data_IF_222262138984
#
_entry.id   IF_222262138984
#
_cell.length_a   1.000
_cell.length_b   1.000
_cell.length_c   1.000
_cell.angle_alpha   90.00
_cell.angle_beta   90.00
_cell.angle_gamma   90.00
#
_symmetry.space_group_name_H-M   'P 1'
#
loop_
_entity.id
_entity.type
_entity.pdbx_description
1 polymer ?
#
# COMPACT_ATOMS: atom_id res chain seq x y z
N UNK A 1 -31.58 16.28 -28.02
CA UNK A 1 -32.12 16.37 -26.48
C UNK A 1 -30.66 16.53 -25.61
N UNK A 2 -30.20 17.41 -25.38
CA UNK A 2 -28.78 17.45 -24.73
C UNK A 2 -28.97 17.47 -23.46
N UNK A 3 -28.37 15.80 -23.08
CA UNK A 3 -28.03 16.05 -21.37
C UNK A 3 -27.23 16.59 -21.06
N UNK A 4 -27.49 18.02 -20.44
CA UNK A 4 -26.51 19.16 -19.85
C UNK A 4 -25.89 17.94 -18.30
N UNK A 5 -24.56 18.03 -18.20
CA UNK A 5 -24.10 17.68 -16.90
C UNK A 5 -24.96 17.78 -15.71
N UNK A 6 -26.07 18.52 -15.43
CA UNK A 6 -26.60 18.65 -13.96
C UNK A 6 -28.05 17.56 -14.10
N UNK A 7 -28.11 16.90 -15.24
CA UNK A 7 -28.90 15.39 -15.44
C UNK A 7 -28.28 14.26 -14.45
N UNK A 8 -26.79 14.46 -14.03
CA UNK A 8 -25.98 13.40 -13.23
C UNK A 8 -26.57 13.24 -11.50
N UNK A 9 -26.72 14.93 -11.23
CA UNK A 9 -26.63 15.58 -9.43
C UNK A 9 -27.79 14.92 -9.08
N UNK A 10 -27.90 13.81 -8.48
CA UNK A 10 -29.67 13.94 -7.97
C UNK A 10 -29.51 12.79 -6.61
N UNK A 11 -30.35 12.62 -5.51
CA UNK A 11 -30.10 11.67 -4.81
C UNK A 11 -29.59 10.59 -4.74
N UNK A 12 -30.60 10.02 -6.28
CA UNK A 12 -30.07 8.85 -6.47
C UNK A 12 -29.04 8.10 -7.01
N UNK A 13 -28.36 9.17 -8.09
CA UNK A 13 -27.19 9.41 -8.47
C UNK A 13 -26.21 9.02 -7.31
N UNK A 14 -26.24 10.07 -6.25
CA UNK A 14 -24.88 10.19 -5.24
C UNK A 14 -25.11 8.74 -4.45
N UNK A 15 -25.85 8.27 -4.18
CA UNK A 15 -26.23 6.65 -3.94
C UNK A 15 -25.88 5.71 -4.58
N UNK A 16 -25.53 5.68 -5.89
CA UNK A 16 -25.21 4.85 -7.21
C UNK A 16 -23.68 4.72 -7.16
N UNK A 17 -22.97 5.97 -6.68
CA UNK A 17 -21.62 6.16 -6.89
C UNK A 17 -21.33 5.50 -5.34
N UNK A 18 -22.08 5.63 -3.96
CA UNK A 18 -21.07 5.60 -3.18
C UNK A 18 -21.54 3.94 -2.78
N UNK A 19 -22.88 3.29 -3.56
CA UNK A 19 -22.85 1.63 -3.50
C UNK A 19 -21.37 0.89 -4.80
N UNK A 20 -21.20 1.69 -5.81
CA UNK A 20 -20.40 1.39 -6.22
C UNK A 20 -18.79 1.61 -5.73
N UNK A 21 -18.80 2.66 -4.82
CA UNK A 21 -17.16 2.42 -4.17
C UNK A 21 -17.12 1.35 -2.93
N UNK A 22 -18.74 0.85 -2.45
CA UNK A 22 -18.48 -0.71 -1.44
C UNK A 22 -18.36 -1.95 -2.33
N UNK A 23 -18.78 -1.57 -3.70
CA UNK A 23 -18.31 -2.44 -4.33
C UNK A 23 -16.56 -3.32 -4.36
N UNK A 24 -16.28 -1.72 -4.75
CA UNK A 24 -14.63 -1.85 -5.21
C UNK A 24 -13.69 -1.82 -4.01
N UNK A 25 -14.39 -1.62 -2.57
CA UNK A 25 -13.52 -1.74 -1.40
C UNK A 25 -14.09 -3.42 -1.30
N UNK A 26 -15.06 -3.72 -1.91
CA UNK A 26 -15.20 -5.64 -1.44
C UNK A 26 -14.40 -6.16 -2.43
N UNK A 27 -14.14 -5.72 -3.74
CA UNK A 27 -13.28 -6.39 -4.41
C UNK A 27 -11.64 -6.14 -4.47
N UNK A 28 -11.28 -5.17 -4.18
CA UNK A 28 -10.00 -4.75 -3.17
C UNK A 28 -9.19 -5.68 -2.09
N UNK A 29 -10.48 -5.84 -1.14
CA UNK A 29 -10.29 -6.52 0.12
C UNK A 29 -9.67 -7.68 -0.42
N UNK A 30 -10.70 -8.31 -1.22
CA UNK A 30 -10.89 -9.50 -1.84
C UNK A 30 -10.06 -9.94 -2.24
N UNK A 31 -9.20 -9.10 -3.10
CA UNK A 31 -7.97 -9.72 -3.93
C UNK A 31 -6.70 -9.38 -3.38
N UNK A 32 -6.81 -8.31 -2.44
CA UNK A 32 -5.68 -7.98 -1.56
C UNK A 32 -4.87 -9.57 -0.68
N UNK A 33 -6.21 -9.93 -0.09
CA UNK A 33 -6.10 -11.07 1.09
C UNK A 33 -5.83 -12.28 -0.37
N UNK A 34 -6.33 -12.56 -1.01
CA UNK A 34 -6.28 -13.79 -1.58
C UNK A 34 -5.03 -13.67 -2.51
N UNK A 35 -4.50 -12.83 -3.21
CA UNK A 35 -3.31 -12.62 -3.76
C UNK A 35 -1.92 -12.44 -3.13
N UNK A 36 -1.75 -11.95 -1.83
CA UNK A 36 -0.70 -11.75 -1.46
C UNK A 36 0.25 -13.10 -1.26
N UNK A 37 0.94 -12.87 -1.98
CA UNK A 37 2.58 -13.44 -2.07
C UNK A 37 3.17 -13.27 -1.12
N UNK A 38 3.97 -14.25 0.10
CA UNK A 38 4.94 -13.93 0.21
C UNK A 38 6.19 -14.86 0.49
N UNK A 39 7.44 -14.37 0.58
CA UNK A 39 8.67 -15.20 0.02
C UNK A 39 9.67 -15.23 0.61
N UNK A 40 10.51 -15.31 2.28
CA UNK A 40 11.85 -15.18 2.27
C UNK A 40 12.82 -15.25 1.32
N UNK A 41 13.73 -14.38 0.77
CA UNK A 41 14.65 -14.20 0.27
C UNK A 41 16.47 -13.87 0.76
N UNK A 42 16.80 -14.93 0.62
CA UNK A 42 18.64 -14.44 1.15
C UNK A 42 19.18 -13.77 0.16
N UNK A 43 19.35 -12.91 0.40
CA UNK A 43 20.33 -11.87 -0.38
C UNK A 43 21.73 -11.61 -0.10
N UNK A 44 22.80 -11.75 -1.14
CA UNK A 44 23.94 -11.40 -1.33
C UNK A 44 24.51 -10.20 -1.94
N UNK A 45 25.12 -9.18 -1.61
CA UNK A 45 25.72 -8.08 -1.98
C UNK A 45 26.51 -8.34 -3.81
N UNK A 46 25.54 -7.85 -4.36
CA UNK A 46 26.10 -7.91 -6.09
C UNK A 46 25.54 -9.13 -6.70
N UNK A 47 24.57 -10.06 -5.68
CA UNK A 47 23.34 -10.88 -6.06
C UNK A 47 22.47 -10.31 -6.44
N UNK A 48 21.59 -10.33 -7.44
CA UNK A 48 19.79 -10.09 -7.84
C UNK A 48 19.33 -11.94 -7.53
N UNK A 49 18.20 -11.73 -6.67
CA UNK A 49 17.05 -12.42 -6.47
C UNK A 49 15.40 -11.78 -7.20
N UNK A 50 14.90 -12.82 -7.76
CA UNK A 50 13.72 -12.58 -8.55
C UNK A 50 12.41 -13.04 -8.15
N UNK A 51 11.52 -12.38 -7.52
CA UNK A 51 10.53 -13.06 -7.17
C UNK A 51 9.08 -12.22 -7.80
N UNK A 52 8.02 -12.75 -7.82
CA UNK A 52 6.52 -12.48 -8.37
C UNK A 52 6.96 -11.44 -9.53
N UNK A 53 8.37 -11.53 -10.30
CA UNK A 53 8.33 -10.61 -11.55
C UNK A 53 9.01 -9.30 -11.12
N UNK A 54 9.26 -9.38 -9.95
CA UNK A 54 10.16 -8.39 -9.34
C UNK A 54 11.87 -8.34 -9.28
N UNK A 55 12.82 -7.52 -9.40
CA UNK A 55 14.41 -8.27 -9.05
C UNK A 55 14.49 -7.33 -7.75
N UNK A 56 15.16 -8.23 -6.56
CA UNK A 56 15.56 -7.47 -5.44
C UNK A 56 17.37 -7.70 -5.34
N UNK A 57 17.98 -6.34 -4.83
CA UNK A 57 19.37 -6.46 -4.99
C UNK A 57 19.89 -5.74 -4.00
N UNK A 58 20.39 -6.48 -2.85
CA UNK A 58 21.55 -6.39 -2.03
C UNK A 58 22.46 -5.41 -1.87
N UNK A 59 22.35 -3.76 -1.88
CA UNK A 59 23.14 -3.08 -2.14
C UNK A 59 24.09 -2.77 -0.77
N UNK A 60 23.61 -2.56 0.38
CA UNK A 60 24.41 -2.73 1.81
C UNK A 60 23.98 -3.00 3.07
N UNK A 61 24.73 -3.11 4.18
CA UNK A 61 23.86 -3.76 4.93
C UNK A 61 24.84 -2.40 6.17
N UNK A 62 23.81 -1.47 6.55
CA UNK A 62 24.32 -0.40 7.19
C UNK A 62 23.79 -0.41 8.92
N UNK A 63 24.60 -0.57 9.79
CA UNK A 63 24.03 -0.30 11.60
C UNK A 63 24.54 1.19 11.68
N UNK A 64 23.47 1.46 12.55
CA UNK A 64 23.52 2.89 13.08
C UNK A 64 23.55 2.57 14.78
N UNK A 65 24.41 2.91 15.42
CA UNK A 65 24.58 2.91 16.78
C UNK A 65 24.22 3.98 17.79
N UNK A 66 23.45 4.19 18.27
CA UNK A 66 22.94 5.95 19.25
C UNK A 66 22.89 5.00 20.93
N UNK A 67 23.44 6.02 21.62
CA UNK A 67 23.15 5.55 23.18
C UNK A 67 22.03 4.58 23.79
N UNK A 68 20.87 4.63 22.94
CA UNK A 68 19.37 4.59 23.24
C UNK A 68 19.19 3.08 22.21
N UNK A 69 20.11 2.83 21.57
CA UNK A 69 19.19 1.89 19.92
C UNK A 69 20.19 1.42 18.70
N UNK A 70 20.60 0.37 18.73
CA UNK A 70 21.08 -0.22 17.57
C UNK A 70 20.12 -0.58 16.61
N UNK A 71 20.67 -0.14 15.08
CA UNK A 71 19.67 -0.24 14.13
C UNK A 71 20.30 -0.92 12.93
N UNK A 72 19.98 -1.84 12.51
CA UNK A 72 20.75 -2.57 11.64
C UNK A 72 19.43 -2.41 10.29
N UNK A 73 20.38 -1.92 9.10
CA UNK A 73 19.49 -1.26 8.10
C UNK A 73 20.21 -2.22 6.95
N UNK A 74 19.33 -3.29 5.90
CA UNK A 74 19.96 -3.31 5.05
C UNK A 74 18.88 -2.40 3.77
N UNK A 75 20.16 -2.04 2.33
CA UNK A 75 19.53 -1.42 1.42
C UNK A 75 19.43 -2.44 0.26
N UNK A 76 18.09 -2.36 -0.21
CA UNK A 76 17.87 -3.38 -0.81
C UNK A 76 17.06 -2.44 -2.66
N UNK A 77 17.81 -2.66 -3.42
CA UNK A 77 17.09 -2.04 -4.17
C UNK A 77 16.14 -2.96 -5.15
N UNK A 78 15.11 -2.24 -5.43
CA UNK A 78 13.85 -3.06 -6.57
C UNK A 78 13.70 -2.33 -7.49
N UNK A 79 13.48 -3.50 -8.74
CA UNK A 79 13.82 -3.57 -9.70
C UNK A 79 14.68 -2.62 -10.56
N UNK A 80 15.75 -2.17 -10.03
CA UNK A 80 17.30 -1.10 -10.78
C UNK A 80 16.55 -0.11 -10.08
N UNK A 81 15.43 0.48 -9.39
CA UNK A 81 14.98 1.66 -8.21
C UNK A 81 15.93 1.86 -7.88
N UNK A 82 15.43 3.50 -6.87
CA UNK A 82 15.90 3.68 -5.42
C UNK A 82 15.63 2.72 -4.67
N UNK A 83 17.39 2.45 -3.54
CA UNK A 83 17.10 1.73 -2.31
C UNK A 83 16.11 1.97 -1.15
N UNK A 84 15.63 1.08 -1.23
CA UNK A 84 14.50 0.90 0.08
C UNK A 84 15.52 0.09 1.25
N UNK A 85 15.00 0.75 2.53
CA UNK A 85 15.98 0.65 3.93
C UNK A 85 15.27 -0.26 5.04
N UNK A 86 14.68 -1.61 4.90
CA UNK A 86 14.22 -2.25 5.91
C UNK A 86 14.93 -2.44 7.46
N UNK A 87 14.61 -2.17 8.44
CA UNK A 87 15.47 -2.42 9.31
C UNK A 87 14.84 -2.69 10.81
N UNK A 88 15.86 -3.27 11.52
CA UNK A 88 15.40 -3.96 12.54
C UNK A 88 16.23 -2.85 13.86
N UNK A 89 15.66 -2.40 14.71
CA UNK A 89 15.75 -1.46 15.91
C UNK A 89 15.90 -2.26 17.23
N UNK A 90 16.93 -2.33 18.17
CA UNK A 90 17.07 -3.15 19.43
C UNK A 90 17.57 -1.86 20.06
N UNK A 91 16.24 -1.33 21.39
CA UNK A 91 16.77 -0.67 22.11
C UNK A 91 17.41 -1.01 23.45
N UNK A 92 18.46 -0.58 23.69
CA UNK A 92 19.36 -0.67 24.43
C UNK A 92 18.83 -0.44 26.02
N UNK A 93 17.68 -0.02 26.69
CA UNK A 93 16.86 0.02 27.40
C UNK A 93 15.74 -1.43 27.67
N UNK A 94 15.38 -1.54 26.73
CA UNK A 94 14.40 -2.46 26.98
C UNK A 94 14.69 -4.01 26.68
N UNK A 95 16.22 -4.11 25.77
CA UNK A 95 16.16 -5.27 24.97
C UNK A 95 15.61 -5.63 23.85
N UNK A 96 14.16 -5.13 23.33
CA UNK A 96 13.56 -5.37 22.14
C UNK A 96 13.79 -5.13 20.85
N UNK A 97 14.00 -5.83 19.92
CA UNK A 97 13.84 -5.86 18.55
C UNK A 97 12.69 -5.63 17.87
N UNK A 98 12.63 -4.28 17.12
CA UNK A 98 11.34 -3.76 16.42
C UNK A 98 12.07 -3.60 15.22
N UNK A 99 11.26 -4.21 14.34
CA UNK A 99 11.29 -4.40 12.71
C UNK A 99 10.40 -2.78 11.65
N UNK A 100 11.65 -2.00 11.57
CA UNK A 100 10.98 -1.21 10.46
C UNK A 100 10.45 -1.81 8.76
N UNK A 101 9.61 -2.27 8.52
CA UNK A 101 9.48 -2.73 7.50
C UNK A 101 9.54 -1.12 6.09
N UNK A 102 9.96 -1.71 4.86
CA UNK A 102 9.75 -0.29 3.89
C UNK A 102 9.12 -0.74 2.59
N UNK A 103 8.31 -0.49 2.13
CA UNK A 103 7.39 -0.23 0.75
C UNK A 103 7.50 0.25 -0.03
N UNK A 104 7.29 -0.32 -1.12
CA UNK A 104 7.33 0.46 -2.49
C UNK A 104 5.73 0.54 -3.25
N UNK A 105 4.99 1.40 -2.64
CA UNK A 105 3.37 1.53 -3.58
C UNK A 105 3.46 1.54 -4.90
N UNK A 106 2.31 0.81 -5.11
CA UNK A 106 2.39 0.99 -6.57
C UNK A 106 0.57 0.63 -7.29
N UNK A 107 0.87 1.44 -8.48
CA UNK A 107 -1.17 1.47 -8.50
C UNK A 107 -1.58 0.34 -8.36
N UNK A 108 -0.73 -1.25 -9.22
CA UNK A 108 -1.71 -2.57 -8.84
C UNK A 108 -1.06 -3.28 -7.95
N UNK A 109 0.58 -3.39 -7.49
CA UNK A 109 0.87 -3.86 -6.62
C UNK A 109 1.87 -3.02 -5.65
N UNK A 110 1.82 -3.08 -4.14
CA UNK A 110 2.66 -2.92 -3.28
C UNK A 110 3.30 -3.88 -2.74
N UNK A 111 4.55 -3.55 -2.93
CA UNK A 111 5.75 -4.84 -2.50
C UNK A 111 6.39 -3.99 -1.02
N UNK A 112 6.52 -4.75 -0.34
CA UNK A 112 7.01 -4.72 1.48
C UNK A 112 7.68 -5.42 1.67
N UNK A 113 8.73 -4.98 1.94
CA UNK A 113 10.03 -5.41 2.36
C UNK A 113 10.37 -5.60 4.36
N UNK A 114 10.88 -6.58 4.63
CA UNK A 114 10.92 -6.88 6.00
C UNK A 114 12.60 -7.54 5.98
N UNK A 115 13.09 -6.91 6.86
CA UNK A 115 14.44 -7.89 7.22
C UNK A 115 14.59 -8.49 8.16
N UNK A 116 15.02 -9.82 8.36
CA UNK A 116 14.49 -11.15 8.93
C UNK A 116 15.90 -11.20 9.81
N UNK A 117 16.14 -11.53 11.14
CA UNK A 117 17.27 -11.74 12.19
C UNK A 117 17.65 -12.77 11.55
N UNK A 118 18.95 -13.44 11.66
CA UNK A 118 19.92 -12.96 12.09
C UNK A 118 20.58 -12.16 10.81
N UNK A 119 21.01 -10.42 11.16
CA UNK A 119 21.44 -9.59 10.15
C UNK A 119 22.82 -8.92 10.70
N UNK A 120 24.05 -9.42 10.48
CA UNK A 120 24.95 -8.61 11.09
C UNK A 120 25.66 -8.12 9.57
N UNK A 121 26.30 -6.66 10.24
CA UNK A 121 27.29 -6.07 9.84
C UNK A 121 28.44 -6.53 8.73
N UNK A 122 28.62 -6.41 7.84
CA UNK A 122 30.05 -7.00 7.20
C UNK A 122 29.59 -8.33 6.55
N UNK A 123 28.34 -9.25 6.40
CA UNK A 123 28.53 -10.89 6.52
C UNK A 123 28.32 -10.88 4.65
N UNK A 124 27.94 -9.22 4.12
CA UNK A 124 27.31 -9.31 2.97
C UNK A 124 26.62 -9.84 2.85
N UNK A 125 25.52 -10.43 3.23
CA UNK A 125 24.15 -11.29 3.25
C UNK A 125 23.30 -10.41 4.04
N UNK A 126 21.77 -10.70 3.62
CA UNK A 126 20.79 -10.56 4.50
C UNK A 126 19.23 -11.44 3.99
N UNK A 127 18.37 -11.45 5.08
CA UNK A 127 17.65 -12.34 4.77
C UNK A 127 16.51 -11.19 4.72
N UNK A 128 16.25 -11.44 3.56
CA UNK A 128 14.75 -10.22 3.36
C UNK A 128 13.49 -10.89 3.01
N UNK A 129 11.84 -11.09 3.96
CA UNK A 129 11.24 -11.13 3.82
C UNK A 129 10.30 -10.01 2.70
N UNK A 130 9.41 -10.92 1.49
CA UNK A 130 8.81 -9.75 0.75
C UNK A 130 7.41 -10.67 0.42
N UNK A 131 6.50 -9.28 0.96
CA UNK A 131 5.10 -9.60 1.34
C UNK A 131 4.51 -8.50 -0.40
N UNK A 132 4.15 -8.86 -1.49
CA UNK A 132 3.51 -8.42 -2.58
C UNK A 132 1.72 -8.68 -2.18
N UNK A 133 1.65 -7.16 -1.85
CA UNK A 133 0.21 -6.97 -2.08
C UNK A 133 -0.72 -6.23 -3.29
N UNK A 134 -1.57 -6.82 -3.82
CA UNK A 134 -2.56 -6.03 -4.93
C UNK A 134 -3.45 -5.40 -4.11
N UNK A 135 -3.63 -4.14 -5.28
CA UNK A 135 -4.89 -3.57 -4.83
C UNK A 135 -4.99 -2.61 -3.70
N UNK A 136 -4.39 -2.65 -2.92
CA UNK A 136 -4.18 -1.90 -1.49
C UNK A 136 -4.26 -0.46 -1.71
N UNK A 137 -3.64 0.49 -3.29
CA UNK A 137 -4.07 1.77 -3.08
C UNK A 137 -5.59 2.10 -3.83
N UNK A 138 -6.52 1.09 -4.30
CA UNK A 138 -7.74 0.89 -4.57
C UNK A 138 -8.75 1.18 -3.44
N UNK A 139 -8.00 0.47 -2.27
CA UNK A 139 -9.14 0.87 -0.87
C UNK A 139 -9.40 2.53 -0.78
N UNK A 140 -8.07 3.13 -0.96
CA UNK A 140 -7.71 4.76 -0.57
C UNK A 140 -9.37 5.24 -1.68
N UNK A 141 -8.45 4.92 -3.15
CA UNK A 141 -9.58 5.42 -4.65
C UNK A 141 -10.99 5.22 -4.04
N UNK A 142 -11.06 3.92 -3.50
CA UNK A 142 -12.82 3.71 -3.49
C UNK A 142 -13.28 5.01 -1.68
N UNK A 143 -12.55 4.94 -1.18
CA UNK A 143 -12.73 5.77 -0.26
C UNK A 143 -13.32 6.89 -0.51
N UNK A 144 -12.18 7.35 -1.53
CA UNK A 144 -12.23 8.82 -1.93
C UNK A 144 -13.63 8.59 -3.10
N UNK A 145 -13.97 7.54 -3.74
CA UNK A 145 -15.34 7.30 -4.38
C UNK A 145 -16.63 7.68 -3.60
N UNK A 146 -16.61 6.97 -2.32
CA UNK A 146 -17.52 6.87 -1.61
C UNK A 146 -18.05 8.65 -0.73
N UNK A 147 -16.69 9.23 -0.45
CA UNK A 147 -16.55 10.40 -0.24
C UNK A 147 -17.57 12.00 -0.94
N UNK A 148 -17.46 11.53 -2.26
CA UNK A 148 -17.58 12.28 -3.20
C UNK A 148 -18.97 12.00 -3.56
N UNK A 149 -19.56 10.60 -3.51
CA UNK A 149 -20.90 10.01 -3.41
C UNK A 149 -22.02 10.22 -2.64
N UNK A 150 -21.24 10.67 -1.16
CA UNK A 150 -22.03 11.45 -0.27
C UNK A 150 -21.62 12.80 -0.32
N UNK A 151 -21.34 13.08 -0.65
CA UNK A 151 -21.39 15.09 -0.78
C UNK A 151 -22.64 14.98 -2.10
N UNK A 152 -22.66 14.31 -3.16
CA UNK A 152 -23.63 15.01 -3.90
C UNK A 152 -24.31 13.97 -3.66
N UNK A 153 -25.10 13.50 -2.90
CA UNK A 153 -26.33 12.40 -2.24
C UNK A 153 -26.77 13.79 -1.54
N UNK A 154 -26.21 14.50 -0.68
CA UNK A 154 -26.44 15.53 0.48
C UNK A 154 -26.72 16.83 -0.33
N UNK A 155 -26.32 17.11 -1.91
CA UNK A 155 -27.12 18.39 -2.68
C UNK A 155 -28.28 18.32 -2.65
N UNK A 156 -29.17 19.02 -2.01
CA UNK A 156 -30.76 19.12 -2.39
C UNK A 156 -31.43 19.04 -3.74
N UNK A 157 -31.60 17.79 -4.32
CA UNK A 157 -32.10 18.00 -5.67
C UNK A 157 -33.76 18.86 -5.78
N UNK A 158 -33.46 20.14 -5.71
CA UNK A 158 -35.06 20.76 -5.89
C UNK A 158 -36.02 19.72 -6.50
N UNK A 159 -36.55 19.09 -6.32
CA UNK A 159 -38.30 19.28 -6.48
C UNK A 159 -38.89 19.92 -6.90
N UNK A 160 -39.34 19.41 -8.67
CA UNK A 160 -40.42 20.31 -9.10
C UNK A 160 -41.75 19.79 -8.44
N UNK A 161 -42.52 20.85 -7.33
CA UNK A 161 -43.50 20.37 -7.32
C UNK A 161 -44.77 20.51 -8.54
N UNK A 162 -44.95 19.29 -8.75
CA UNK A 162 -46.23 19.51 -9.97
C UNK A 162 -47.05 19.91 -8.80
N UNK A 163 -47.17 21.25 -8.82
CA UNK A 163 -48.47 21.58 -8.61
C UNK A 163 -48.96 22.25 -9.86
N UNK A 164 -49.79 21.43 -10.44
CA UNK A 164 -50.74 21.86 -11.25
C UNK A 164 -52.24 20.90 -11.73
N UNK A 165 -53.13 21.19 -10.80
CA UNK A 165 -54.46 21.33 -11.24
C UNK A 165 -55.41 21.07 -12.41
N UNK A 166 -56.14 20.05 -11.63
CA UNK A 166 -57.65 19.81 -12.30
C UNK A 166 -58.15 19.19 -11.45
#
# INVERSE_FOLDING_TARGET
RRHGPLGLVGRSNGGMIVHLGVIMIAVALAASNSYTHSQELSLEVGKTATFSGHTFELIDVVEVKTDRATSVKALVSVDGGKPYAPAITKFTKIGMNVGTPSVRTGLARDVYLTLEPPVRQDSGKATIKVFIKPLILWLWIAGGVMALGTLFALIPTRRRSEDEHS
#
